data_IF_841962139783
#
_entry.id   IF_841962139783
#
_cell.length_a   1.000
_cell.length_b   1.000
_cell.length_c   1.000
_cell.angle_alpha   90.00
_cell.angle_beta   90.00
_cell.angle_gamma   90.00
#
_symmetry.space_group_name_H-M   'P 1'
#
loop_
_entity.id
_entity.type
_entity.pdbx_description
1 polymer ?
#
# COMPACT_ATOMS: atom_id res chain seq x y z
N UNK A 1 -55.01 -50.38 3.95
CA UNK A 1 -55.77 -49.70 4.80
C UNK A 1 -55.69 -48.87 6.07
N UNK A 2 -56.01 -47.80 5.93
CA UNK A 2 -55.99 -46.64 7.45
C UNK A 2 -54.57 -46.44 7.61
N UNK A 3 -53.94 -44.85 7.24
CA UNK A 3 -54.36 -43.68 8.09
C UNK A 3 -53.69 -44.03 9.83
N UNK A 4 -52.00 -43.17 9.68
CA UNK A 4 -52.06 -42.60 10.93
C UNK A 4 -51.26 -41.17 10.71
N UNK A 5 -52.14 -40.19 11.13
CA UNK A 5 -51.83 -38.68 10.86
C UNK A 5 -51.66 -38.83 12.61
N UNK A 6 -50.90 -37.81 12.48
CA UNK A 6 -50.27 -37.36 13.67
C UNK A 6 -49.02 -35.63 13.03
N UNK A 7 -49.57 -34.62 12.55
CA UNK A 7 -49.47 -33.61 13.42
C UNK A 7 -47.89 -32.55 12.76
N UNK A 8 -48.82 -31.48 12.02
CA UNK A 8 -48.13 -30.81 11.87
C UNK A 8 -47.40 -29.61 12.74
N UNK A 9 -46.08 -29.70 12.42
CA UNK A 9 -44.86 -28.82 13.17
C UNK A 9 -43.85 -27.99 12.39
N UNK A 10 -44.34 -27.19 12.22
CA UNK A 10 -43.29 -25.94 11.65
C UNK A 10 -42.27 -26.09 11.72
N UNK A 11 -41.02 -26.41 10.88
CA UNK A 11 -39.95 -25.87 11.14
C UNK A 11 -39.83 -25.08 9.44
N UNK A 12 -40.33 -23.44 9.73
CA UNK A 12 -39.86 -22.67 9.65
C UNK A 12 -38.37 -22.44 8.84
N UNK A 13 -38.00 -22.28 8.07
CA UNK A 13 -37.18 -21.84 7.06
C UNK A 13 -35.93 -21.36 7.61
N UNK A 14 -35.29 -22.22 7.77
CA UNK A 14 -33.22 -21.36 7.94
C UNK A 14 -32.46 -21.89 6.34
N UNK A 15 -33.26 -20.54 5.20
CA UNK A 15 -32.18 -20.38 4.60
C UNK A 15 -30.80 -19.78 5.39
N UNK A 16 -30.14 -20.38 6.15
CA UNK A 16 -29.04 -20.08 6.40
C UNK A 16 -27.96 -19.67 5.03
N UNK A 17 -28.20 -18.58 5.13
CA UNK A 17 -27.53 -17.52 4.35
C UNK A 17 -25.71 -17.83 5.19
N UNK A 18 -24.57 -18.93 4.82
CA UNK A 18 -23.97 -18.68 5.50
C UNK A 18 -23.02 -17.40 4.84
N UNK A 19 -23.26 -16.40 5.60
CA UNK A 19 -22.43 -15.16 5.43
C UNK A 19 -21.12 -15.79 5.58
N UNK A 20 -20.21 -15.99 5.36
CA UNK A 20 -18.84 -16.38 5.20
C UNK A 20 -18.84 -15.01 5.82
N UNK A 21 -18.27 -15.18 6.93
CA UNK A 21 -17.62 -13.65 7.81
C UNK A 21 -16.79 -13.71 7.11
N UNK A 22 -16.50 -12.92 6.35
CA UNK A 22 -14.98 -12.79 5.68
C UNK A 22 -14.38 -12.12 7.12
N UNK A 23 -13.31 -12.74 7.30
CA UNK A 23 -12.34 -12.83 8.95
C UNK A 23 -12.11 -11.23 8.78
N UNK A 24 -12.57 -11.04 9.46
CA UNK A 24 -11.58 -9.50 10.10
C UNK A 24 -10.31 -9.71 9.57
N UNK A 25 -9.62 -9.62 8.61
CA UNK A 25 -8.60 -10.23 8.74
C UNK A 25 -7.61 -9.42 9.34
N UNK A 26 -6.78 -9.64 10.01
CA UNK A 26 -5.62 -8.53 10.74
C UNK A 26 -5.09 -8.60 8.99
N UNK A 27 -5.34 -7.60 8.43
CA UNK A 27 -5.40 -6.62 7.18
C UNK A 27 -3.79 -6.42 6.93
N UNK A 28 -3.29 -7.42 6.64
CA UNK A 28 -1.82 -6.83 6.55
C UNK A 28 -1.94 -6.02 5.19
N UNK A 29 -2.10 -4.59 5.68
CA UNK A 29 -1.76 -3.88 4.40
C UNK A 29 -0.65 -3.80 4.24
N UNK A 30 -0.50 -3.95 2.42
CA UNK A 30 0.57 -4.06 1.58
C UNK A 30 0.85 -2.63 2.08
N UNK A 31 2.44 -2.24 1.50
CA UNK A 31 3.08 -1.29 1.06
C UNK A 31 2.62 -0.21 0.15
N UNK A 32 1.19 -0.82 -0.95
CA UNK A 32 0.87 -0.22 -2.09
C UNK A 32 -1.08 -0.39 -2.21
N UNK A 33 -1.23 -1.26 -1.12
CA UNK A 33 -2.85 -0.69 -1.08
C UNK A 33 -2.87 0.13 0.37
N UNK A 34 -3.81 1.33 -0.75
CA UNK A 34 -3.98 2.51 0.14
C UNK A 34 -4.91 1.70 1.12
N UNK A 35 -5.06 2.33 2.52
CA UNK A 35 -5.88 2.62 3.63
C UNK A 35 -6.90 3.32 3.19
N UNK A 36 -7.83 2.25 3.16
CA UNK A 36 -9.41 3.81 2.93
C UNK A 36 -9.30 4.63 3.96
N UNK A 37 -8.93 6.05 3.49
CA UNK A 37 -9.09 7.07 4.12
C UNK A 37 -10.01 7.12 5.29
N UNK A 38 -9.92 7.33 6.54
CA UNK A 38 -10.49 7.68 7.43
C UNK A 38 -11.74 8.81 6.56
N UNK A 39 -12.97 8.52 6.89
CA UNK A 39 -14.11 9.06 5.67
C UNK A 39 -13.64 10.35 6.73
N UNK A 40 -13.48 12.11 6.09
CA UNK A 40 -13.21 13.49 6.84
C UNK A 40 -14.31 13.62 7.44
N UNK A 41 -14.21 13.36 8.85
CA UNK A 41 -15.32 13.81 9.95
C UNK A 41 -15.38 15.31 9.46
N UNK A 42 -16.70 15.58 8.87
CA UNK A 42 -17.43 16.52 8.76
C UNK A 42 -17.43 17.15 9.70
N UNK A 43 -16.38 17.77 10.53
CA UNK A 43 -16.73 19.00 11.48
C UNK A 43 -17.42 19.99 10.88
N UNK A 44 -19.08 19.82 11.18
CA UNK A 44 -19.60 21.21 10.77
C UNK A 44 -19.54 21.88 11.96
N UNK A 45 -18.30 22.87 11.18
CA UNK A 45 -18.06 24.41 12.44
C UNK A 45 -19.20 24.87 12.48
N UNK A 46 -20.09 24.99 14.10
CA UNK A 46 -20.30 25.78 14.46
C UNK A 46 -20.77 27.27 13.92
N UNK A 47 -21.63 27.78 13.11
CA UNK A 47 -21.06 29.32 12.43
C UNK A 47 -20.18 29.93 13.58
N UNK A 48 -19.77 31.15 12.87
CA UNK A 48 -19.05 31.83 14.13
C UNK A 48 -20.43 32.89 14.49
N UNK A 49 -20.69 33.30 15.50
CA UNK A 49 -21.37 34.40 15.92
C UNK A 49 -20.77 35.65 15.37
N UNK A 50 -21.38 36.52 14.45
CA UNK A 50 -21.23 37.70 14.06
C UNK A 50 -21.08 38.63 15.23
N UNK A 51 -19.92 38.99 15.47
CA UNK A 51 -19.30 40.51 16.73
C UNK A 51 -19.86 42.06 15.22
N UNK A 52 -20.58 42.82 15.57
CA UNK A 52 -20.22 43.99 15.11
C UNK A 52 -18.75 44.40 14.86
N UNK A 53 -17.94 45.37 13.59
CA UNK A 53 -17.15 45.97 14.10
C UNK A 53 -16.97 47.35 14.58
N UNK A 54 -16.17 47.76 15.49
CA UNK A 54 -15.92 48.69 15.89
C UNK A 54 -15.65 49.75 15.09
N UNK A 55 -16.02 50.66 14.95
CA UNK A 55 -14.93 52.10 13.97
C UNK A 55 -13.70 52.62 14.04
N UNK A 56 -13.26 52.56 12.81
CA UNK A 56 -11.55 52.88 12.98
C UNK A 56 -11.81 54.20 12.81
N UNK A 57 -11.18 55.43 13.60
CA UNK A 57 -10.42 57.06 12.82
C UNK A 57 -9.20 56.83 11.94
N UNK A 58 -9.40 57.52 10.98
CA UNK A 58 -8.67 58.24 9.70
C UNK A 58 -7.45 58.40 9.99
N UNK A 59 -6.98 57.89 8.59
CA UNK A 59 -5.17 58.03 8.20
C UNK A 59 -4.99 59.46 7.87
N UNK A 60 -3.84 59.88 8.10
CA UNK A 60 -3.29 61.17 8.19
C UNK A 60 -1.57 61.16 7.58
N UNK A 61 -1.70 61.32 6.11
CA UNK A 61 -0.60 61.16 5.04
C UNK A 61 0.21 62.37 5.01
N UNK A 62 1.61 62.00 5.21
CA UNK A 62 2.67 62.96 4.64
C UNK A 62 3.90 62.72 4.47
N UNK A 63 5.03 63.18 3.39
CA UNK A 63 5.53 62.12 2.91
C UNK A 63 7.09 62.50 2.97
N UNK A 64 8.09 61.89 2.03
CA UNK A 64 9.61 62.35 1.95
C UNK A 64 10.23 60.82 1.18
N UNK A 65 11.28 61.64 -0.06
CA UNK A 65 11.98 61.16 -0.60
C UNK A 65 13.58 60.61 -0.15
N UNK A 66 13.85 59.50 -0.74
CA UNK A 66 15.50 59.30 -0.20
C UNK A 66 16.32 58.01 -0.89
N UNK A 67 16.55 57.82 -1.94
CA UNK A 67 17.32 56.67 -2.02
C UNK A 67 18.91 56.24 -1.33
N UNK A 68 18.96 54.62 -1.29
CA UNK A 68 20.42 54.28 -1.32
C UNK A 68 20.24 53.31 -0.11
N UNK A 69 20.43 52.11 -0.23
CA UNK A 69 21.33 50.93 0.32
C UNK A 69 20.73 49.75 0.75
N UNK A 70 20.95 48.82 0.36
CA UNK A 70 20.91 47.60 0.93
C UNK A 70 19.39 46.88 1.22
N UNK A 71 19.77 45.51 0.63
CA UNK A 71 19.38 44.06 0.86
C UNK A 71 18.21 43.90 1.51
N UNK A 72 17.21 43.47 0.37
CA UNK A 72 15.72 43.48 0.21
C UNK A 72 15.97 41.47 1.51
N UNK A 73 15.91 41.33 2.97
CA UNK A 73 16.16 40.72 3.77
C UNK A 73 14.51 40.40 4.21
N UNK A 74 13.74 39.53 3.92
CA UNK A 74 12.46 38.97 3.22
C UNK A 74 12.48 38.73 5.45
N UNK A 75 11.09 39.14 5.74
CA UNK A 75 10.46 38.62 7.33
C UNK A 75 10.34 37.57 7.64
N UNK A 76 10.91 37.20 8.71
CA UNK A 76 10.40 35.92 9.30
C UNK A 76 8.83 35.41 9.43
N UNK A 77 8.72 34.16 8.71
CA UNK A 77 7.39 33.13 9.46
C UNK A 77 7.74 32.86 10.56
N UNK A 78 6.57 32.78 11.32
CA UNK A 78 6.38 32.66 12.67
C UNK A 78 6.57 31.04 12.63
N UNK A 79 7.54 30.94 13.30
CA UNK A 79 7.39 29.24 14.01
C UNK A 79 7.18 29.84 15.22
N UNK A 80 5.94 29.21 16.24
CA UNK A 80 6.35 28.11 17.19
C UNK A 80 5.26 27.25 16.74
N UNK A 81 4.75 25.87 15.91
CA UNK A 81 4.58 24.46 16.65
C UNK A 81 5.35 23.86 17.00
N UNK A 82 6.31 23.35 17.77
CA UNK A 82 7.03 22.04 18.15
C UNK A 82 6.17 21.11 17.57
N UNK A 83 7.07 20.10 16.52
CA UNK A 83 6.80 18.61 16.50
C UNK A 83 6.58 18.36 17.93
N UNK A 84 5.64 17.64 18.43
CA UNK A 84 5.47 16.45 19.47
C UNK A 84 6.58 15.84 18.76
N UNK A 85 7.43 15.36 20.20
CA UNK A 85 8.63 14.70 19.80
C UNK A 85 7.83 13.38 19.97
N UNK A 86 7.87 12.52 19.28
CA UNK A 86 7.02 11.51 19.35
C UNK A 86 8.13 10.48 20.01
N UNK A 87 8.15 10.59 21.09
CA UNK A 87 9.01 9.38 22.16
C UNK A 87 8.82 8.19 20.87
N UNK A 88 10.27 7.79 20.42
CA UNK A 88 10.59 6.32 20.01
C UNK A 88 9.80 5.49 20.83
N UNK A 89 8.54 5.49 20.10
CA UNK A 89 8.38 3.74 20.38
C UNK A 89 9.31 2.64 20.29
N UNK A 90 9.85 2.09 21.41
CA UNK A 90 10.85 1.34 21.27
C UNK A 90 10.72 0.54 20.26
N UNK A 91 10.86 0.28 19.21
CA UNK A 91 10.32 -0.68 18.23
C UNK A 91 10.50 -1.92 18.66
N UNK A 92 9.94 -2.68 18.77
CA UNK A 92 9.85 -4.17 19.66
C UNK A 92 11.00 -4.42 18.47
N UNK A 93 11.88 -5.18 19.12
CA UNK A 93 13.11 -5.51 18.36
C UNK A 93 11.99 -7.25 17.69
N UNK A 94 12.04 -7.13 16.39
CA UNK A 94 11.96 -8.04 15.67
C UNK A 94 12.44 -9.42 16.83
N UNK A 95 11.52 -10.50 17.09
CA UNK A 95 12.16 -11.19 17.29
C UNK A 95 12.99 -12.45 16.61
N UNK A 96 13.93 -12.60 17.07
CA UNK A 96 15.31 -13.50 16.35
C UNK A 96 14.86 -14.55 14.88
N UNK A 97 14.32 -13.58 14.07
CA UNK A 97 14.12 -14.68 12.98
C UNK A 97 15.24 -16.06 13.32
N UNK A 98 14.79 -16.99 12.90
CA UNK A 98 15.29 -18.24 12.64
C UNK A 98 16.26 -18.75 11.51
N UNK A 99 17.33 -18.67 11.02
CA UNK A 99 18.03 -19.10 10.15
C UNK A 99 17.03 -19.17 8.65
N UNK A 100 17.56 -17.92 7.71
CA UNK A 100 16.30 -17.84 6.96
C UNK A 100 16.60 -19.28 5.93
N UNK A 101 15.58 -19.45 5.17
CA UNK A 101 15.71 -21.02 4.41
C UNK A 101 16.62 -21.14 3.38
N UNK A 102 17.14 -22.27 3.02
CA UNK A 102 17.95 -22.07 1.60
C UNK A 102 17.27 -21.63 0.33
N UNK A 103 16.35 -21.56 0.21
CA UNK A 103 15.51 -21.23 -0.74
C UNK A 103 15.37 -20.00 -1.16
N UNK A 104 15.01 -19.18 0.38
CA UNK A 104 14.60 -17.74 0.30
C UNK A 104 15.61 -16.72 -0.44
N UNK A 105 16.71 -16.84 -1.04
CA UNK A 105 17.13 -15.87 -2.29
C UNK A 105 17.05 -16.08 -3.40
N UNK A 106 16.16 -17.08 -3.70
CA UNK A 106 15.22 -18.05 -4.71
C UNK A 106 13.84 -17.41 -5.06
N UNK A 107 13.20 -16.59 -3.82
CA UNK A 107 12.34 -16.68 -3.25
C UNK A 107 12.47 -14.80 -3.50
N UNK A 108 13.31 -14.36 -3.01
CA UNK A 108 13.34 -13.11 -3.22
C UNK A 108 14.05 -12.40 -4.63
N UNK A 109 14.74 -13.33 -5.53
CA UNK A 109 14.64 -12.96 -7.11
C UNK A 109 13.29 -13.11 -7.06
N UNK A 110 12.47 -14.58 -7.43
CA UNK A 110 11.42 -14.84 -8.05
C UNK A 110 10.23 -13.45 -7.81
N UNK A 111 10.34 -13.05 -6.63
CA UNK A 111 9.94 -12.15 -6.36
C UNK A 111 9.93 -10.35 -6.60
N UNK A 112 10.85 -9.95 -7.06
CA UNK A 112 11.74 -9.10 -7.76
C UNK A 112 11.10 -9.31 -9.61
N UNK A 113 11.41 -10.06 -10.09
CA UNK A 113 10.59 -10.40 -11.18
C UNK A 113 9.61 -10.16 -11.62
N UNK A 114 8.69 -10.49 -10.58
CA UNK A 114 7.39 -10.26 -10.57
C UNK A 114 6.85 -9.25 -10.66
N UNK A 115 7.35 -8.15 -9.81
CA UNK A 115 7.48 -6.82 -9.78
C UNK A 115 8.23 -6.15 -11.03
N UNK A 116 9.07 -6.74 -11.57
CA UNK A 116 9.74 -6.37 -12.91
C UNK A 116 8.81 -5.86 -13.94
N UNK A 117 7.55 -7.61 -14.16
CA UNK A 117 6.56 -7.78 -15.10
C UNK A 117 5.29 -7.24 -14.34
N UNK A 118 5.44 -6.75 -13.46
CA UNK A 118 3.75 -6.20 -13.29
C UNK A 118 4.22 -4.78 -13.64
N UNK A 119 5.15 -4.41 -13.93
CA UNK A 119 5.49 -2.80 -14.47
C UNK A 119 5.27 -2.95 -16.07
N UNK A 120 6.41 -3.80 -16.42
CA UNK A 120 6.60 -3.72 -17.72
C UNK A 120 5.84 -4.60 -18.70
N UNK A 121 4.83 -5.76 -18.11
CA UNK A 121 4.11 -6.43 -19.26
C UNK A 121 2.50 -5.39 -19.86
N UNK A 122 2.48 -4.40 -19.07
CA UNK A 122 0.89 -4.18 -19.69
C UNK A 122 1.41 -2.77 -20.13
N UNK A 123 2.73 -2.43 -20.38
CA UNK A 123 3.29 -1.60 -21.28
C UNK A 123 3.11 -2.03 -22.76
N UNK A 124 3.27 -3.43 -22.84
CA UNK A 124 3.56 -4.00 -24.28
C UNK A 124 2.15 -4.98 -24.78
N UNK A 125 1.26 -5.07 -23.93
CA UNK A 125 -0.17 -5.35 -24.14
C UNK A 125 -0.54 -6.70 -23.40
N UNK A 126 0.36 -6.85 -22.38
CA UNK A 126 0.29 -8.30 -21.54
C UNK A 126 -1.00 -8.07 -20.84
N UNK A 127 -0.52 -8.71 -19.42
CA UNK A 127 -1.10 -8.87 -18.29
C UNK A 127 -1.03 -7.47 -17.51
N UNK A 128 -2.12 -6.74 -17.33
CA UNK A 128 -2.05 -6.05 -16.26
C UNK A 128 -1.52 -6.10 -14.62
N UNK A 129 -1.36 -5.02 -14.03
CA UNK A 129 -0.70 -5.28 -12.75
C UNK A 129 -1.30 -5.68 -11.62
N UNK A 130 -2.36 -5.78 -11.72
CA UNK A 130 -3.18 -6.18 -10.62
C UNK A 130 -3.34 -7.87 -10.57
N UNK A 131 -3.16 -8.68 -11.86
CA UNK A 131 -2.91 -9.65 -12.10
C UNK A 131 -1.42 -10.24 -11.49
N UNK A 132 -0.32 -9.43 -11.84
CA UNK A 132 1.10 -9.82 -11.27
C UNK A 132 1.00 -9.55 -9.68
N UNK A 133 0.53 -8.79 -9.03
CA UNK A 133 0.24 -8.29 -7.90
C UNK A 133 -0.87 -9.41 -7.22
N UNK A 134 -1.91 -10.06 -7.75
CA UNK A 134 -2.43 -11.18 -7.45
C UNK A 134 -2.02 -12.72 -7.38
N UNK A 135 -1.04 -12.83 -8.03
CA UNK A 135 0.13 -14.20 -8.09
C UNK A 135 1.09 -13.63 -6.94
N UNK A 136 1.85 -12.45 -6.72
CA UNK A 136 2.31 -12.39 -5.35
C UNK A 136 2.22 -12.21 -4.35
N UNK A 137 0.50 -12.18 -4.50
CA UNK A 137 -0.43 -12.50 -3.29
C UNK A 137 -0.46 -13.61 -2.85
N UNK A 138 -0.81 -14.67 -4.08
CA UNK A 138 -0.78 -15.84 -3.80
C UNK A 138 0.17 -16.71 -3.03
N UNK A 139 1.63 -16.23 -3.67
CA UNK A 139 3.14 -16.93 -3.26
C UNK A 139 3.40 -16.27 -2.12
N UNK A 140 3.40 -15.35 -1.70
CA UNK A 140 3.32 -15.07 0.07
C UNK A 140 2.43 -15.88 0.79
N UNK A 141 1.12 -15.94 0.35
CA UNK A 141 0.25 -16.67 1.45
C UNK A 141 0.66 -18.52 1.39
N UNK A 142 0.96 -18.77 0.20
CA UNK A 142 1.44 -20.06 0.02
C UNK A 142 2.90 -20.08 1.36
N UNK A 143 3.61 -19.26 0.91
CA UNK A 143 4.85 -19.42 1.73
C UNK A 143 4.57 -19.24 3.19
N UNK A 144 4.02 -18.35 3.87
CA UNK A 144 3.27 -18.05 5.28
C UNK A 144 4.45 -17.33 5.44
N UNK A 145 5.00 -16.84 5.25
CA UNK A 145 6.42 -16.52 5.80
C UNK A 145 5.98 -15.46 7.02
N UNK A 146 7.24 -15.71 8.12
CA UNK A 146 6.98 -14.54 9.65
C UNK A 146 6.71 -12.95 8.73
N UNK A 147 6.15 -12.32 9.80
CA UNK A 147 6.33 -10.87 8.98
C UNK A 147 7.36 -10.14 8.44
N UNK A 148 8.58 -10.33 9.29
CA UNK A 148 9.82 -9.36 8.60
C UNK A 148 10.66 -10.13 7.42
N UNK A 149 10.50 -11.55 7.12
CA UNK A 149 10.10 -12.36 6.00
C UNK A 149 9.36 -11.85 4.75
N UNK A 150 8.00 -11.87 4.70
CA UNK A 150 6.79 -11.14 4.08
C UNK A 150 7.09 -9.63 3.66
N UNK A 151 8.39 -8.86 4.56
CA UNK A 151 8.54 -7.82 4.10
C UNK A 151 9.52 -7.58 3.05
N UNK A 152 10.44 -8.24 3.39
CA UNK A 152 11.88 -8.69 2.18
C UNK A 152 10.80 -9.18 1.30
N UNK A 153 10.55 -10.29 0.84
CA UNK A 153 9.68 -10.40 -0.50
C UNK A 153 8.80 -9.25 -0.70
N UNK A 154 8.09 -8.43 -0.09
CA UNK A 154 7.07 -7.21 -0.56
C UNK A 154 8.54 -6.25 -0.86
N UNK A 155 9.12 -6.02 -0.54
CA UNK A 155 10.77 -5.21 -0.57
C UNK A 155 11.24 -5.26 -1.56
N UNK A 156 11.45 -7.01 -2.18
CA UNK A 156 11.67 -7.59 -3.43
C UNK A 156 10.89 -7.36 -4.93
N UNK A 157 9.82 -7.12 -4.73
CA UNK A 157 8.75 -7.00 -5.71
C UNK A 157 8.52 -5.42 -5.98
N UNK A 158 8.69 -4.80 -4.99
CA UNK A 158 8.61 -3.31 -4.85
C UNK A 158 9.96 -2.72 -5.68
N UNK A 159 11.23 -3.47 -5.46
CA UNK A 159 12.84 -2.94 -5.92
C UNK A 159 12.35 -3.13 -7.74
N UNK A 160 12.02 -4.36 -8.39
CA UNK A 160 11.82 -4.77 -9.31
C UNK A 160 10.93 -3.68 -10.34
N UNK A 161 9.65 -3.56 -9.52
CA UNK A 161 8.42 -2.77 -10.12
C UNK A 161 9.10 -1.13 -10.37
N UNK A 162 9.87 -0.45 -9.53
CA UNK A 162 10.24 0.97 -9.01
C UNK A 162 11.39 0.80 -10.08
N UNK A 163 12.31 0.01 -10.80
CA UNK A 163 13.52 0.01 -11.22
C UNK A 163 12.75 -0.03 -12.73
N UNK A 164 12.21 -0.37 -13.09
CA UNK A 164 11.40 -0.28 -14.60
C UNK A 164 10.58 1.25 -14.77
N UNK A 165 10.13 1.44 -13.32
CA UNK A 165 8.96 2.04 -13.67
C UNK A 165 10.30 3.98 -13.57
N UNK A 166 11.30 3.80 -13.08
CA UNK A 166 12.13 5.16 -13.95
C UNK A 166 12.45 5.14 -15.27
N UNK A 167 12.71 4.50 -15.89
CA UNK A 167 12.97 4.05 -17.35
C UNK A 167 11.94 4.15 -18.48
N UNK A 168 10.96 3.33 -18.51
CA UNK A 168 9.70 3.19 -19.03
C UNK A 168 8.58 3.71 -19.21
N UNK A 169 7.91 4.33 -20.47
CA UNK A 169 6.71 4.71 -20.28
C UNK A 169 5.65 4.41 -21.19
N UNK A 170 6.65 3.59 -22.31
CA UNK A 170 5.91 2.58 -23.34
C UNK A 170 6.65 1.11 -23.58
N UNK A 171 5.98 0.42 -24.28
CA UNK A 171 6.90 -0.65 -24.93
C UNK A 171 7.90 -0.73 -25.64
N UNK A 172 8.74 -1.03 -25.67
CA UNK A 172 10.05 -0.90 -26.74
C UNK A 172 10.53 -2.20 -27.01
N UNK A 173 11.72 -2.31 -27.71
CA UNK A 173 12.37 -3.62 -28.20
C UNK A 173 13.05 -4.45 -26.82
N UNK A 174 13.72 -3.34 -26.11
CA UNK A 174 14.36 -3.75 -25.14
C UNK A 174 13.09 -3.78 -23.50
N UNK A 175 12.28 -3.46 -23.58
CA UNK A 175 11.22 -3.82 -22.47
C UNK A 175 10.91 -5.41 -22.69
N UNK A 176 10.73 -5.50 -24.12
CA UNK A 176 10.36 -7.18 -24.34
C UNK A 176 11.44 -7.82 -24.27
N UNK A 177 12.39 -7.73 -24.68
CA UNK A 177 13.50 -8.28 -24.08
C UNK A 177 13.99 -8.90 -22.64
N UNK A 178 13.60 -7.93 -21.67
CA UNK A 178 13.39 -7.90 -20.16
C UNK A 178 12.34 -8.82 -20.11
N UNK A 179 11.58 -8.63 -20.33
CA UNK A 179 9.94 -9.28 -20.13
C UNK A 179 10.01 -10.85 -20.51
N UNK A 180 11.15 -10.67 -21.68
CA UNK A 180 10.95 -12.45 -22.18
C UNK A 180 11.85 -12.97 -21.05
N UNK A 181 13.11 -12.34 -20.83
CA UNK A 181 14.22 -12.93 -19.77
C UNK A 181 13.61 -13.37 -18.27
N UNK A 182 12.76 -12.26 -18.19
CA UNK A 182 12.37 -12.25 -16.72
C UNK A 182 11.22 -13.71 -16.21
N UNK A 183 10.44 -13.52 -17.46
CA UNK A 183 9.20 -15.04 -17.79
C UNK A 183 10.45 -16.57 -17.71
N UNK A 184 11.58 -16.29 -18.73
CA UNK A 184 12.17 -17.31 -18.84
C UNK A 184 12.89 -18.29 -17.18
N UNK A 185 13.35 -16.42 -16.44
CA UNK A 185 14.09 -17.02 -15.42
C UNK A 185 13.01 -17.14 -13.86
N UNK A 186 12.00 -16.90 -14.35
CA UNK A 186 10.84 -16.84 -13.37
C UNK A 186 10.49 -18.07 -13.28
N UNK A 187 9.42 -18.78 -14.98
CA UNK A 187 9.40 -20.18 -15.00
C UNK A 187 10.92 -21.22 -14.53
N UNK A 188 12.20 -20.65 -14.06
CA UNK A 188 12.86 -21.93 -14.02
C UNK A 188 12.80 -21.66 -12.20
N UNK A 189 13.19 -20.40 -11.60
CA UNK A 189 13.15 -20.74 -10.30
C UNK A 189 11.73 -21.28 -10.38
N UNK A 190 10.57 -20.79 -10.22
CA UNK A 190 9.09 -21.76 -10.19
C UNK A 190 9.65 -22.99 -10.05
N UNK A 191 10.28 -23.85 -10.71
CA UNK A 191 10.23 -25.02 -11.33
C UNK A 191 11.46 -25.80 -10.19
N UNK A 192 12.66 -24.79 -9.85
CA UNK A 192 13.72 -25.67 -9.07
C UNK A 192 12.89 -25.30 -7.70
N UNK A 193 12.42 -24.66 -7.03
CA UNK A 193 11.83 -24.23 -5.92
C UNK A 193 10.92 -25.79 -5.69
N UNK A 194 9.87 -25.75 -6.59
CA UNK A 194 8.73 -26.08 -6.13
C UNK A 194 9.48 -28.08 -6.51
N UNK A 195 10.69 -28.52 -7.29
CA UNK A 195 11.28 -29.44 -7.24
C UNK A 195 12.00 -29.84 -6.43
N UNK A 196 12.81 -29.19 -5.67
CA UNK A 196 13.41 -29.03 -4.49
C UNK A 196 12.84 -28.95 -2.97
N UNK A 197 11.98 -28.18 -3.14
CA UNK A 197 11.32 -27.58 -1.94
C UNK A 197 9.67 -28.22 -1.96
N UNK A 198 8.94 -28.18 -2.81
CA UNK A 198 7.37 -28.42 -2.72
C UNK A 198 7.16 -29.73 -2.67
N UNK A 199 7.11 -30.15 -1.34
CA UNK A 199 7.54 -31.50 -0.29
C UNK A 199 5.60 -32.23 -1.11
#
# INVERSE_FOLDING_TARGET
MTKQKRIAATMLALAGATVVAEPAAAQFYWPWETPPRPAPQIIIQRPPRHLPPAASPAQRSHPRPGARGDQATRPPKPADAKPAEQKPTEAAQPAPEGPPPPYEPQMLRLSELMGALAFLHPLCGGEGEAEWRGRMTALINAEAPPPQRRERLAGAYNRGYREYSVTYRRCTPAAETIISRSLNEGGRLTRELAGRFGG
#
